data_IF_923585735503
#
_entry.id   IF_923585735503
#
_cell.length_a   1.000
_cell.length_b   1.000
_cell.length_c   1.000
_cell.angle_alpha   90.00
_cell.angle_beta   90.00
_cell.angle_gamma   90.00
#
_symmetry.space_group_name_H-M   'P 1'
#
loop_
_entity.id
_entity.type
_entity.pdbx_description
1 polymer ?
#
# COMPACT_ATOMS: atom_id res chain seq x y z
N UNK A 1 -31.63 -47.25 -41.80
CA UNK A 1 -30.65 -47.53 -40.04
C UNK A 1 -30.26 -46.72 -40.18
N UNK A 2 -30.48 -45.60 -39.57
CA UNK A 2 -29.96 -44.09 -39.26
C UNK A 2 -28.96 -44.01 -37.84
N UNK A 3 -27.71 -43.81 -38.28
CA UNK A 3 -26.74 -43.82 -36.77
C UNK A 3 -27.44 -42.75 -36.26
N UNK A 4 -27.20 -42.00 -34.91
CA UNK A 4 -27.71 -41.09 -34.44
C UNK A 4 -26.15 -40.93 -33.83
N UNK A 5 -25.30 -40.13 -34.45
CA UNK A 5 -23.68 -39.49 -33.67
C UNK A 5 -24.12 -38.90 -32.52
N UNK A 6 -23.82 -39.50 -31.27
CA UNK A 6 -23.88 -39.05 -29.88
C UNK A 6 -23.04 -38.11 -29.86
N UNK A 7 -22.89 -36.60 -29.87
CA UNK A 7 -21.98 -35.60 -29.86
C UNK A 7 -22.16 -35.24 -28.35
N UNK A 8 -20.63 -35.93 -27.76
CA UNK A 8 -20.28 -35.84 -26.54
C UNK A 8 -19.43 -33.98 -26.24
N UNK A 9 -20.69 -33.47 -25.40
CA UNK A 9 -20.44 -31.69 -25.03
C UNK A 9 -19.24 -32.13 -24.01
N UNK A 10 -17.84 -32.00 -23.85
CA UNK A 10 -16.70 -31.89 -23.02
C UNK A 10 -16.92 -30.67 -22.35
N UNK A 11 -17.82 -30.10 -21.79
CA UNK A 11 -17.47 -28.46 -20.72
C UNK A 11 -16.16 -28.59 -20.01
N UNK A 12 -15.00 -28.46 -20.89
CA UNK A 12 -13.84 -27.73 -20.08
C UNK A 12 -14.30 -26.27 -18.63
N UNK A 13 -14.77 -26.85 -17.84
CA UNK A 13 -14.60 -25.93 -16.37
C UNK A 13 -13.40 -25.56 -16.58
N UNK A 14 -12.58 -24.45 -16.93
CA UNK A 14 -11.05 -24.01 -16.61
C UNK A 14 -11.64 -23.13 -15.30
N UNK A 15 -11.11 -24.23 -14.16
CA UNK A 15 -11.32 -23.46 -12.49
C UNK A 15 -10.24 -22.36 -13.07
N UNK A 16 -10.34 -21.28 -13.15
CA UNK A 16 -9.95 -19.96 -13.15
C UNK A 16 -9.41 -19.89 -11.63
N UNK A 17 -8.82 -19.99 -10.99
CA UNK A 17 -7.64 -20.32 -9.43
C UNK A 17 -8.10 -19.24 -9.43
N UNK A 18 -9.04 -18.09 -8.80
CA UNK A 18 -9.09 -16.85 -8.47
C UNK A 18 -7.92 -16.76 -7.04
N UNK A 19 -6.89 -16.50 -7.12
CA UNK A 19 -6.11 -15.88 -6.03
C UNK A 19 -6.46 -14.55 -5.83
N UNK A 20 -6.30 -14.91 -4.20
CA UNK A 20 -7.12 -14.28 -3.23
C UNK A 20 -5.70 -13.04 -2.89
N UNK A 21 -5.73 -12.43 -3.80
CA UNK A 21 -4.69 -11.03 -3.26
C UNK A 21 -4.19 -10.95 -1.71
N UNK A 22 -3.33 -11.27 -0.88
CA UNK A 22 -4.29 -11.02 0.85
C UNK A 22 -2.91 -9.93 1.02
N UNK A 23 -2.55 -8.77 -0.02
CA UNK A 23 -1.96 -7.63 0.32
C UNK A 23 -2.99 -6.71 1.12
N UNK A 24 -3.87 -7.17 1.41
CA UNK A 24 -5.06 -6.00 2.19
C UNK A 24 -5.79 -6.93 3.44
N UNK A 25 -5.55 -8.25 3.69
CA UNK A 25 -5.75 -8.83 4.57
C UNK A 25 -5.83 -8.17 6.24
N UNK A 26 -4.68 -7.14 6.06
CA UNK A 26 -4.94 -6.26 7.11
C UNK A 26 -4.91 -4.97 6.61
N UNK A 27 -5.99 -4.07 8.08
CA UNK A 27 -6.29 -2.72 8.05
C UNK A 27 -6.18 -1.76 9.10
N UNK A 28 -5.12 -0.91 9.41
CA UNK A 28 -4.74 -0.32 10.12
C UNK A 28 -5.14 1.33 9.79
N UNK A 29 -5.97 1.79 11.14
CA UNK A 29 -6.43 3.06 10.76
C UNK A 29 -6.62 3.99 12.10
N UNK A 30 -6.91 4.58 12.20
CA UNK A 30 -7.33 5.73 13.60
C UNK A 30 -6.28 5.81 14.41
N UNK A 31 -6.82 5.60 15.43
CA UNK A 31 -6.06 5.48 17.03
C UNK A 31 -6.05 3.71 17.55
N UNK A 32 -4.95 3.58 17.31
CA UNK A 32 -4.21 1.71 17.21
C UNK A 32 -5.24 0.82 17.26
N UNK A 33 -5.82 1.21 15.90
CA UNK A 33 -7.08 0.19 15.59
C UNK A 33 -6.55 -0.40 14.54
N UNK A 34 -6.85 -1.75 14.17
CA UNK A 34 -6.75 -2.66 13.24
C UNK A 34 -7.67 -3.63 13.15
N UNK A 35 -8.15 -4.28 11.66
CA UNK A 35 -9.03 -5.02 11.49
C UNK A 35 -8.03 -6.27 10.44
N UNK A 36 -7.91 -7.59 11.27
CA UNK A 36 -7.21 -8.87 10.40
C UNK A 36 -8.63 -9.75 9.78
N UNK A 37 -8.30 -9.84 8.29
CA UNK A 37 -9.11 -10.46 7.63
C UNK A 37 -8.71 -12.28 7.43
N UNK A 38 -7.42 -13.07 7.79
CA UNK A 38 -7.16 -13.71 7.41
C UNK A 38 -8.38 -15.11 7.46
N UNK A 39 -8.98 -14.89 8.70
CA UNK A 39 -10.13 -15.60 8.32
C UNK A 39 -11.28 -15.18 8.18
N UNK A 40 -12.28 -15.70 7.44
CA UNK A 40 -13.49 -16.00 6.86
C UNK A 40 -14.81 -14.76 7.93
N UNK A 41 -14.20 -14.97 9.43
CA UNK A 41 -14.80 -13.31 9.72
C UNK A 41 -13.34 -12.68 10.13
N UNK A 42 -14.05 -11.24 10.15
CA UNK A 42 -12.96 -10.01 10.39
C UNK A 42 -12.79 -9.91 11.96
N UNK A 43 -11.28 -9.51 12.36
CA UNK A 43 -11.23 -9.28 13.42
C UNK A 43 -10.60 -8.31 13.88
N UNK A 44 -11.74 -7.37 14.77
CA UNK A 44 -10.69 -6.25 15.19
C UNK A 44 -9.55 -6.19 16.32
N UNK A 45 -9.41 -5.38 16.67
CA UNK A 45 -8.00 -5.05 18.12
C UNK A 45 -7.43 -3.59 17.71
N UNK A 46 -6.93 -3.35 19.08
CA UNK A 46 -6.44 -1.97 19.13
C UNK A 46 -4.67 -1.76 19.90
N UNK A 47 -4.29 -3.03 19.16
CA UNK A 47 -3.01 -3.59 19.75
C UNK A 47 -1.80 -2.44 18.94
N UNK A 48 -1.98 -1.84 17.99
CA UNK A 48 -1.37 -1.11 16.97
C UNK A 48 -0.65 0.03 17.40
N UNK A 49 0.42 0.24 17.40
CA UNK A 49 1.08 1.89 17.76
C UNK A 49 0.95 2.64 16.78
N UNK A 50 -0.41 2.59 16.16
CA UNK A 50 -0.67 3.33 15.36
C UNK A 50 -1.44 4.65 15.13
N UNK A 51 -0.84 5.74 15.36
CA UNK A 51 -2.18 7.24 15.48
C UNK A 51 -1.58 7.72 14.35
N UNK A 52 -3.20 8.05 13.57
CA UNK A 52 -3.62 8.56 12.79
C UNK A 52 -4.85 9.35 13.05
N UNK A 53 -5.18 10.61 12.61
CA UNK A 53 -6.49 11.34 12.43
C UNK A 53 -7.46 11.11 11.07
N UNK A 54 -6.76 10.85 10.26
CA UNK A 54 -6.58 10.46 8.54
C UNK A 54 -5.90 9.50 8.17
N UNK A 55 -4.45 9.47 7.68
CA UNK A 55 -3.83 8.96 6.51
C UNK A 55 -3.05 8.34 7.82
N UNK A 56 -3.66 6.76 7.18
CA UNK A 56 -2.74 5.61 7.23
C UNK A 56 -2.76 4.52 6.30
N UNK A 57 -1.78 3.92 5.90
CA UNK A 57 -1.75 2.89 4.89
C UNK A 57 -0.80 1.39 5.95
N UNK A 58 -1.23 0.55 5.60
CA UNK A 58 -0.54 -1.09 5.81
C UNK A 58 -0.44 -1.86 4.02
N UNK A 59 0.52 -2.77 4.81
CA UNK A 59 0.54 -3.48 3.45
C UNK A 59 0.82 -5.24 3.91
N UNK A 60 -0.01 -6.17 3.54
CA UNK A 60 0.49 -7.31 4.16
C UNK A 60 1.36 -8.22 3.00
N UNK A 61 1.95 -9.37 3.12
CA UNK A 61 2.60 -10.30 2.26
C UNK A 61 1.47 -11.17 1.23
N UNK A 62 1.86 -10.86 0.31
CA UNK A 62 0.41 -11.05 -1.33
C UNK A 62 0.32 -12.90 -1.33
N UNK A 63 0.86 -13.30 -0.53
CA UNK A 63 1.13 -15.16 -0.55
C UNK A 63 0.28 -15.41 0.86
N UNK A 64 1.07 -14.80 1.91
CA UNK A 64 0.90 -15.62 3.50
C UNK A 64 -0.33 -14.80 3.92
N UNK A 65 -0.67 -13.32 3.61
CA UNK A 65 -1.32 -12.39 4.18
C UNK A 65 -1.28 -11.73 5.35
N UNK A 66 0.37 -12.37 5.62
CA UNK A 66 0.94 -12.09 7.21
C UNK A 66 0.93 -9.94 7.13
N UNK A 67 0.72 -9.08 7.72
CA UNK A 67 1.42 -7.99 7.93
C UNK A 67 2.89 -8.00 8.09
N UNK A 68 3.36 -6.78 6.99
CA UNK A 68 4.46 -6.71 6.65
C UNK A 68 4.75 -5.49 7.67
N UNK A 69 4.05 -4.32 7.28
CA UNK A 69 4.20 -3.13 8.07
C UNK A 69 3.23 -1.92 8.01
N UNK A 70 3.45 -1.45 8.64
CA UNK A 70 2.50 0.02 8.51
C UNK A 70 2.53 1.24 8.63
N UNK A 71 2.33 2.73 8.37
CA UNK A 71 2.61 3.53 8.24
C UNK A 71 1.43 4.75 8.53
N UNK A 72 1.77 6.01 9.37
CA UNK A 72 0.90 7.07 9.65
C UNK A 72 1.45 8.31 8.77
N UNK A 73 2.09 7.82 7.79
CA UNK A 73 2.89 9.03 7.27
C UNK A 73 4.41 9.89 7.72
N UNK A 74 4.74 9.24 8.58
CA UNK A 74 5.33 10.35 9.80
C UNK A 74 6.31 8.81 10.55
N UNK A 75 5.99 8.28 10.98
CA UNK A 75 6.42 6.91 11.12
C UNK A 75 6.17 5.64 10.58
N UNK A 76 7.00 4.40 10.45
CA UNK A 76 6.97 2.99 9.53
C UNK A 76 6.87 2.26 10.60
N UNK A 77 6.27 1.58 11.05
CA UNK A 77 6.07 0.26 12.25
C UNK A 77 6.35 -0.97 11.67
N UNK A 78 7.05 -1.88 11.67
CA UNK A 78 7.00 -3.16 11.37
C UNK A 78 5.69 -4.27 12.03
N UNK A 79 5.99 -5.58 11.82
CA UNK A 79 4.32 -5.84 12.36
C UNK A 79 4.16 -6.18 13.84
N UNK A 80 5.62 -6.48 14.46
CA UNK A 80 5.56 -6.27 15.90
C UNK A 80 5.58 -5.00 16.53
N UNK A 81 5.12 -4.25 16.03
CA UNK A 81 4.36 -2.60 16.18
C UNK A 81 5.71 -1.68 16.91
N UNK A 82 7.19 -2.57 16.77
CA UNK A 82 8.07 -0.99 16.61
C UNK A 82 8.53 -0.78 15.44
N UNK A 83 9.07 0.44 15.86
CA UNK A 83 9.34 1.49 14.56
C UNK A 83 10.72 1.26 13.96
N UNK A 84 10.64 0.76 12.77
CA UNK A 84 11.62 0.25 11.93
C UNK A 84 12.71 1.62 12.39
N UNK A 85 13.84 0.63 12.12
CA UNK A 85 15.07 1.61 11.65
C UNK A 85 15.12 2.61 10.46
N UNK A 86 15.56 3.60 10.81
CA UNK A 86 15.37 4.88 10.16
C UNK A 86 13.85 5.28 9.64
N UNK A 87 12.60 4.59 9.73
CA UNK A 87 11.46 4.78 10.02
C UNK A 87 10.47 6.11 10.23
N UNK A 88 10.97 6.95 11.34
CA UNK A 88 10.56 8.08 11.75
C UNK A 88 11.43 8.77 10.93
N UNK A 89 10.32 10.52 11.19
CA UNK A 89 10.69 11.41 10.48
C UNK A 89 10.38 11.57 8.61
N UNK A 90 9.04 10.76 7.89
CA UNK A 90 8.47 10.76 6.78
C UNK A 90 8.27 12.28 7.02
N UNK A 91 7.99 12.35 5.44
CA UNK A 91 7.46 14.07 4.87
C UNK A 91 5.63 13.91 5.05
N UNK A 92 4.83 12.78 5.88
CA UNK A 92 3.76 12.96 5.43
C UNK A 92 3.16 13.72 6.63
N UNK A 93 1.66 13.50 6.76
CA UNK A 93 1.14 14.85 8.32
C UNK A 93 -0.10 13.26 8.79
N UNK A 94 0.30 13.11 9.70
CA UNK A 94 -0.79 12.06 10.67
C UNK A 94 -2.13 12.56 10.50
N UNK A 95 -2.33 14.15 10.85
CA UNK A 95 -3.57 14.93 10.79
C UNK A 95 -4.61 14.99 9.12
N UNK A 96 -4.12 15.09 8.43
CA UNK A 96 -4.58 15.40 7.32
C UNK A 96 -4.72 14.91 6.09
N UNK A 97 -3.60 14.03 5.82
CA UNK A 97 -2.84 13.75 4.26
C UNK A 97 -3.08 12.42 4.22
N UNK A 98 -2.96 11.67 2.82
CA UNK A 98 -2.81 10.08 2.83
C UNK A 98 -1.60 9.62 2.71
N UNK A 99 -1.41 8.79 3.17
CA UNK A 99 -0.02 8.10 2.59
C UNK A 99 -0.38 7.05 2.03
N UNK A 100 0.60 6.35 0.89
CA UNK A 100 0.15 5.27 0.32
C UNK A 100 1.14 4.38 -0.10
N UNK A 101 0.76 2.80 0.33
CA UNK A 101 2.27 1.66 -0.07
C UNK A 101 1.92 1.27 -1.26
N UNK A 102 3.03 1.04 -1.85
CA UNK A 102 2.75 0.02 -3.22
C UNK A 102 3.60 -0.70 -3.17
N UNK A 103 3.79 -2.01 -3.70
CA UNK A 103 4.58 -2.66 -3.72
C UNK A 103 6.05 -2.04 -5.14
N UNK A 104 7.20 -2.26 -4.98
CA UNK A 104 8.26 -1.81 -5.93
C UNK A 104 8.39 -2.63 -7.27
N UNK A 105 7.74 -2.10 -8.51
CA UNK A 105 7.46 -2.97 -9.73
C UNK A 105 9.06 -3.92 -9.85
N UNK A 106 9.40 -4.88 -10.38
CA UNK A 106 10.66 -5.93 -10.35
C UNK A 106 11.08 -6.25 -8.93
N UNK A 107 10.80 -6.08 -7.69
CA UNK A 107 11.04 -6.54 -6.68
C UNK A 107 9.55 -7.16 -5.71
N UNK A 108 10.34 -8.17 -4.84
CA UNK A 108 8.99 -8.83 -4.26
C UNK A 108 9.36 -8.23 -2.73
N UNK A 109 10.30 -8.00 -2.10
CA UNK A 109 10.68 -7.04 -1.14
C UNK A 109 10.75 -6.25 -0.84
N UNK A 110 10.52 -5.14 -1.91
CA UNK A 110 10.76 -3.39 -1.13
C UNK A 110 9.13 -2.88 -2.14
N UNK A 111 9.06 -1.79 -1.02
CA UNK A 111 7.62 -1.13 -1.40
C UNK A 111 8.25 0.33 -1.12
N UNK A 112 7.39 1.17 -1.65
CA UNK A 112 7.17 2.49 -1.79
C UNK A 112 6.45 3.34 -0.93
N UNK A 113 6.53 4.10 -0.31
CA UNK A 113 5.45 4.98 0.32
C UNK A 113 5.62 6.38 0.23
N UNK A 114 4.67 6.82 -0.50
CA UNK A 114 4.44 7.91 -0.99
C UNK A 114 3.59 8.33 0.18
N UNK A 115 3.87 10.14 0.26
CA UNK A 115 3.25 10.93 1.36
C UNK A 115 3.47 12.41 0.64
N UNK A 116 2.41 12.98 0.90
CA UNK A 116 2.20 14.72 0.41
C UNK A 116 1.86 15.22 1.96
N UNK A 117 2.49 16.54 1.22
CA UNK A 117 2.53 17.46 2.87
C UNK A 117 0.96 17.97 3.43
N UNK A 118 0.97 18.65 4.37
CA UNK A 118 0.02 19.16 4.44
C UNK A 118 -0.54 20.46 3.81
N UNK A 119 -1.82 20.34 3.20
CA UNK A 119 -2.81 21.53 2.19
C UNK A 119 -2.40 22.73 3.28
N UNK A 120 -1.72 23.93 2.23
CA UNK A 120 -1.35 25.12 2.63
C UNK A 120 -0.34 25.65 3.39
N UNK A 121 0.61 24.38 3.57
CA UNK A 121 1.46 24.62 4.16
C UNK A 121 2.78 25.10 2.57
N UNK A 122 3.92 25.42 3.08
CA UNK A 122 4.37 25.87 2.14
C UNK A 122 5.88 24.83 1.68
N UNK A 123 5.16 23.57 1.82
CA UNK A 123 6.02 22.18 2.13
C UNK A 123 6.56 21.49 0.91
N UNK A 124 6.78 20.66 0.87
CA UNK A 124 7.84 20.17 -0.43
C UNK A 124 7.33 19.31 -1.21
N UNK A 125 5.98 19.25 -1.76
CA UNK A 125 5.20 18.66 -2.44
C UNK A 125 5.04 17.01 -2.67
N UNK A 126 5.05 15.97 -3.61
CA UNK A 126 5.00 14.69 -3.24
C UNK A 126 6.32 14.05 -3.10
N UNK A 127 6.60 13.09 -2.21
CA UNK A 127 7.54 12.34 -1.89
C UNK A 127 7.66 11.01 -2.09
N UNK A 128 8.55 10.52 -1.77
CA UNK A 128 8.66 8.36 -1.43
C UNK A 128 9.87 8.33 -0.91
N UNK A 129 9.31 7.13 0.20
CA UNK A 129 10.33 6.18 0.53
C UNK A 129 10.26 5.15 0.73
N UNK A 130 11.52 4.41 0.41
CA UNK A 130 11.30 2.85 0.50
C UNK A 130 11.87 2.27 1.33
N UNK A 131 11.16 1.07 1.92
CA UNK A 131 11.43 -0.06 2.52
C UNK A 131 11.90 -1.10 1.80
N UNK A 132 12.96 -2.01 2.47
CA UNK A 132 13.59 -3.14 2.20
C UNK A 132 13.30 -4.48 3.38
N UNK A 133 12.18 -5.30 3.38
CA UNK A 133 11.40 -6.16 3.87
C UNK A 133 13.18 -6.73 4.27
N UNK A 134 13.87 -7.01 3.29
CA UNK A 134 14.79 -8.23 3.52
C UNK A 134 15.72 -7.42 4.57
N UNK A 135 15.96 -6.57 4.94
CA UNK A 135 17.03 -5.92 6.28
C UNK A 135 16.24 -6.57 7.57
N UNK A 136 17.21 -5.81 8.48
CA UNK A 136 16.90 -5.90 10.02
C UNK A 136 15.90 -7.39 10.03
N UNK A 137 16.28 -8.31 9.64
CA UNK A 137 15.85 -9.75 10.22
C UNK A 137 14.89 -9.99 9.98
N UNK A 138 14.17 -9.14 8.76
CA UNK A 138 12.65 -9.76 7.64
C UNK A 138 11.71 -8.63 8.27
N UNK A 139 12.25 -7.87 9.18
CA UNK A 139 11.30 -6.74 10.37
C UNK A 139 11.22 -5.53 9.13
N UNK A 140 12.03 -5.48 8.48
CA UNK A 140 12.34 -4.08 7.50
C UNK A 140 13.13 -3.01 7.55
N UNK A 141 13.69 -2.04 7.35
CA UNK A 141 14.51 -1.48 7.14
C UNK A 141 14.11 -0.05 6.06
N UNK A 142 13.71 1.35 6.24
CA UNK A 142 13.91 2.46 5.42
C UNK A 142 15.10 2.94 4.77
N UNK A 143 15.25 2.43 3.29
CA UNK A 143 16.57 2.40 2.89
C UNK A 143 16.45 4.31 1.98
N UNK A 144 15.56 4.83 1.56
CA UNK A 144 15.83 5.88 0.98
C UNK A 144 14.25 6.73 1.87
N UNK A 145 14.69 8.19 2.14
CA UNK A 145 13.81 8.54 3.02
C UNK A 145 13.79 10.24 2.37
N UNK A 146 12.00 10.26 2.07
CA UNK A 146 11.72 11.70 1.73
C UNK A 146 12.56 11.89 0.26
N UNK A 147 12.24 11.12 -0.34
CA UNK A 147 12.87 11.39 -2.01
C UNK A 147 11.74 12.57 -2.52
N UNK A 148 12.26 13.52 -3.27
CA UNK A 148 11.34 14.35 -3.80
C UNK A 148 10.86 13.90 -5.10
N UNK A 149 9.76 13.89 -5.39
CA UNK A 149 8.86 13.57 -6.18
C UNK A 149 8.60 14.36 -7.56
N UNK A 150 7.82 15.08 -6.98
CA UNK A 150 7.04 16.54 -7.51
C UNK A 150 7.14 17.63 -6.23
N UNK A 151 8.03 18.79 -7.21
CA UNK A 151 8.20 19.78 -6.12
C UNK A 151 6.90 21.16 -5.54
N UNK A 152 6.03 21.29 -6.28
CA UNK A 152 4.86 22.14 -6.40
C UNK A 152 3.92 21.69 -5.05
N UNK A 153 3.35 22.12 -4.55
CA UNK A 153 2.61 21.52 -3.48
C UNK A 153 1.42 20.95 -4.47
N UNK A 154 0.80 19.84 -3.66
CA UNK A 154 0.20 18.67 -4.41
C UNK A 154 -1.28 18.91 -3.22
N UNK A 155 -2.37 18.50 -3.81
CA UNK A 155 -4.00 17.58 -2.67
C UNK A 155 -3.17 16.87 -2.03
N UNK A 156 -3.82 16.47 -1.04
CA UNK A 156 -3.50 15.60 0.08
C UNK A 156 -4.52 13.70 -0.22
N UNK A 157 -4.73 14.14 -1.49
CA UNK A 157 -5.01 12.78 -2.10
C UNK A 157 -4.21 11.85 -2.96
N UNK A 158 -4.04 10.87 -2.61
CA UNK A 158 -3.15 9.82 -3.96
C UNK A 158 -3.98 8.37 -3.78
N UNK A 159 -3.26 8.11 -5.62
CA UNK A 159 -4.21 6.56 -5.50
C UNK A 159 -2.95 6.04 -6.41
N UNK A 160 -3.06 4.56 -6.49
CA UNK A 160 -2.43 3.58 -7.47
C UNK A 160 -3.55 2.65 -7.89
N UNK A 161 -2.53 2.65 -9.62
CA UNK A 161 -3.37 0.83 -9.41
C UNK A 161 -2.24 0.24 -10.96
N UNK A 162 -2.15 -0.87 -10.86
CA UNK A 162 -1.13 -1.45 -11.79
C UNK A 162 -1.35 -0.73 -13.03
N UNK A 163 -0.58 -0.36 -13.92
CA UNK A 163 -0.46 -0.20 -15.52
C UNK A 163 -0.75 -1.71 -16.17
N UNK A 164 -1.04 -1.35 -17.61
CA UNK A 164 -1.69 -2.69 -18.14
C UNK A 164 -0.96 -3.80 -18.67
N UNK A 165 0.66 -3.68 -18.32
CA UNK A 165 1.76 -4.36 -18.73
C UNK A 165 1.93 -5.40 -17.00
N UNK A 166 0.61 -5.39 -16.47
CA UNK A 166 1.13 -6.28 -15.20
C UNK A 166 2.33 -6.49 -14.26
N UNK A 167 3.23 -5.03 -14.40
CA UNK A 167 4.11 -4.80 -13.69
C UNK A 167 4.63 -3.88 -12.96
N UNK A 168 4.13 -2.62 -13.73
CA UNK A 168 4.56 -1.31 -13.20
C UNK A 168 3.05 -1.04 -12.58
N UNK A 169 3.25 0.00 -11.91
CA UNK A 169 2.16 0.59 -11.13
C UNK A 169 2.24 1.74 -11.52
N UNK A 170 0.97 2.95 -11.83
CA UNK A 170 0.74 3.90 -11.94
C UNK A 170 0.08 4.57 -10.68
N UNK A 171 1.33 6.07 -9.89
CA UNK A 171 0.71 6.89 -8.62
C UNK A 171 0.14 8.01 -9.37
N UNK A 172 -0.98 8.03 -8.79
CA UNK A 172 -1.77 9.43 -9.07
C UNK A 172 -1.69 10.38 -8.23
N UNK A 173 -1.62 12.16 -8.06
CA UNK A 173 -1.32 13.05 -7.58
C UNK A 173 -2.32 14.28 -8.59
N UNK A 174 -2.69 14.90 -7.67
CA UNK A 174 -3.39 16.05 -8.21
C UNK A 174 -2.68 17.61 -7.82
N UNK A 175 -2.01 18.63 -8.31
CA UNK A 175 -1.75 19.44 -7.88
C UNK A 175 -2.62 20.78 -7.33
N UNK A 176 -1.70 21.40 -6.13
CA UNK A 176 -2.94 21.90 -5.39
C UNK A 176 -3.25 23.46 -6.52
N UNK A 177 -4.54 23.71 -6.24
CA UNK A 177 -5.05 24.89 -6.76
C UNK A 177 -4.92 25.04 -8.49
N UNK A 178 -4.73 24.28 -9.52
CA UNK A 178 -5.58 23.82 -10.54
C UNK A 178 -6.11 22.68 -11.01
N UNK A 179 -5.76 22.64 -12.19
CA UNK A 179 -6.72 21.32 -12.58
C UNK A 179 -5.39 20.31 -13.51
N UNK A 180 -4.02 20.06 -12.81
CA UNK A 180 -3.88 19.49 -13.72
C UNK A 180 -3.29 17.98 -12.70
N UNK A 181 -3.67 16.78 -13.25
CA UNK A 181 -3.35 15.75 -12.81
C UNK A 181 -1.78 15.26 -12.70
N UNK A 182 -1.09 14.79 -11.90
CA UNK A 182 0.22 14.00 -12.30
C UNK A 182 0.29 12.48 -12.10
N UNK A 183 1.00 11.73 -12.99
CA UNK A 183 1.41 10.55 -12.94
C UNK A 183 2.41 10.25 -13.10
N UNK A 184 2.41 9.13 -12.20
CA UNK A 184 4.41 8.30 -12.40
C UNK A 184 4.43 7.28 -12.47
#
# INVERSE_FOLDING_TARGET
MMKKNLILFIALFSFADAFCQKESNHWCFGQYNTINFDNCTPIASTETSLYSIEGASCISDKTTGELLFYTNGVTVWDRNDSPMPNGSGLSGNQSNTQVLITPMPGSSNKFYIFTTDLQGNSGPGLRYSIVDMTLNSGFGDVLTKNYLLHNPIVCEKLTATWHSNGTDIWVVAHEFGNNNFLSF
#
